data_IF_142504982183
#
_entry.id   IF_142504982183
#
_cell.length_a   1.000
_cell.length_b   1.000
_cell.length_c   1.000
_cell.angle_alpha   90.00
_cell.angle_beta   90.00
_cell.angle_gamma   90.00
#
_symmetry.space_group_name_H-M   'P 1'
#
loop_
_entity.id
_entity.type
_entity.pdbx_description
1 polymer ?
#
# COMPACT_ATOMS: atom_id res chain seq x y z
N UNK A 1 1.60 -21.15 28.99
CA UNK A 1 1.97 -19.79 28.44
C UNK A 1 1.32 -18.90 28.01
N UNK A 2 1.04 -17.72 28.60
CA UNK A 2 0.05 -16.62 28.08
C UNK A 2 -0.18 -16.16 26.49
N UNK A 3 -1.56 -16.44 25.91
CA UNK A 3 -1.08 -16.33 24.45
C UNK A 3 -1.69 -14.80 24.26
N UNK A 4 -2.30 -14.33 23.21
CA UNK A 4 -2.35 -12.74 22.50
C UNK A 4 -3.05 -12.47 23.16
N UNK A 5 -4.29 -12.90 23.82
CA UNK A 5 -5.03 -12.44 24.53
C UNK A 5 -4.82 -10.84 25.71
N UNK A 6 -3.64 -11.29 26.05
CA UNK A 6 -3.20 -9.91 26.67
C UNK A 6 -2.75 -8.76 26.11
N UNK A 7 -2.54 -8.50 24.92
CA UNK A 7 -2.20 -7.57 24.62
C UNK A 7 -3.34 -7.04 23.24
N UNK A 8 -4.67 -7.19 23.51
CA UNK A 8 -5.49 -6.84 22.86
C UNK A 8 -6.40 -5.35 23.73
N UNK A 9 -6.59 -5.08 24.69
CA UNK A 9 -6.37 -3.55 25.49
C UNK A 9 -5.24 -2.43 25.04
N UNK A 10 -3.97 -3.29 24.91
CA UNK A 10 -3.22 -2.18 24.49
C UNK A 10 -3.25 -1.99 22.93
N UNK A 11 -3.62 -3.07 22.25
CA UNK A 11 -3.74 -3.10 20.41
C UNK A 11 -4.85 -2.05 20.07
N UNK A 12 -6.06 -2.30 21.05
CA UNK A 12 -7.08 -1.41 20.86
C UNK A 12 -6.76 0.29 21.37
N UNK A 13 -6.10 0.01 22.43
CA UNK A 13 -5.70 1.34 22.53
C UNK A 13 -4.59 2.22 22.06
N UNK A 14 -3.87 1.93 21.53
CA UNK A 14 -3.49 1.92 19.63
C UNK A 14 -3.76 2.04 18.71
N UNK A 15 -4.64 1.97 18.42
CA UNK A 15 -5.43 1.77 17.06
C UNK A 15 -6.53 3.29 17.19
N UNK A 16 -6.81 3.62 18.63
CA UNK A 16 -8.14 4.40 18.84
C UNK A 16 -7.24 5.81 19.24
N UNK A 17 -5.85 5.77 19.13
CA UNK A 17 -4.69 6.55 19.42
C UNK A 17 -4.04 7.24 18.06
N UNK A 18 -3.93 6.40 17.19
CA UNK A 18 -3.63 6.11 16.39
C UNK A 18 -4.40 7.48 15.04
N UNK A 19 -3.51 8.18 14.47
CA UNK A 19 -3.86 8.90 13.37
C UNK A 19 -4.97 8.61 12.70
N UNK A 20 -6.07 9.05 12.00
CA UNK A 20 -6.89 8.53 10.66
C UNK A 20 -5.96 8.82 9.31
N UNK A 21 -5.16 8.77 9.47
CA UNK A 21 -4.56 9.04 7.98
C UNK A 21 -2.67 8.45 8.05
N UNK A 22 -2.41 8.35 7.00
CA UNK A 22 -0.60 8.31 7.05
C UNK A 22 -0.54 7.02 5.88
N UNK A 23 0.58 6.53 6.41
CA UNK A 23 1.05 4.96 5.22
C UNK A 23 0.92 3.57 5.71
N UNK A 24 -0.27 3.06 4.95
CA UNK A 24 -0.57 1.66 5.50
C UNK A 24 0.97 0.47 5.30
N UNK A 25 1.65 0.48 6.03
CA UNK A 25 2.61 -0.82 6.39
C UNK A 25 2.10 -2.18 6.12
N UNK A 26 0.98 -2.47 7.43
CA UNK A 26 0.61 -4.03 7.12
C UNK A 26 -0.98 -3.72 7.28
N UNK A 27 -1.00 -4.58 6.07
CA UNK A 27 -2.56 -4.79 6.13
C UNK A 27 -3.42 -5.89 5.40
N UNK A 28 -4.18 -6.71 5.26
CA UNK A 28 -4.62 -7.70 4.79
C UNK A 28 -4.00 -7.91 3.31
N UNK A 29 -3.57 -8.84 3.20
CA UNK A 29 -3.49 -9.37 1.65
C UNK A 29 -2.12 -8.38 1.21
N UNK A 30 -1.17 -8.37 1.87
CA UNK A 30 0.21 -8.00 1.55
C UNK A 30 0.82 -8.59 1.88
N UNK A 31 1.00 -9.49 2.39
CA UNK A 31 1.71 -10.83 2.46
C UNK A 31 1.94 -11.48 1.44
N UNK A 32 2.86 -12.31 0.82
CA UNK A 32 3.75 -13.18 -0.20
C UNK A 32 2.43 -13.06 -2.15
N UNK A 33 2.51 -11.35 -1.70
CA UNK A 33 2.10 -10.76 -3.35
C UNK A 33 3.24 -11.25 -4.09
N UNK A 34 2.54 -11.98 -5.16
CA UNK A 34 3.71 -11.88 -6.46
C UNK A 34 4.22 -10.36 -6.57
N UNK A 35 5.33 -11.13 -7.28
CA UNK A 35 6.44 -9.28 -8.00
C UNK A 35 5.14 -8.54 -8.95
N UNK A 36 4.50 -9.47 -9.40
CA UNK A 36 3.76 -8.57 -11.00
C UNK A 36 2.35 -9.36 -10.49
N UNK A 37 1.24 -8.76 -10.58
CA UNK A 37 -0.09 -8.84 -10.93
C UNK A 37 -0.62 -8.10 -11.29
N UNK A 38 -2.12 -8.24 -11.74
CA UNK A 38 -2.73 -7.14 -12.72
C UNK A 38 -3.30 -6.49 -11.43
N UNK A 39 -4.19 -5.06 -11.74
CA UNK A 39 -4.87 -4.04 -10.59
C UNK A 39 -5.89 -4.61 -10.11
N UNK A 40 -6.65 -5.69 -10.91
CA UNK A 40 -8.11 -6.23 -10.54
C UNK A 40 -7.21 -7.51 -9.63
N UNK A 41 -6.98 -8.27 -9.91
CA UNK A 41 -5.71 -9.31 -8.88
C UNK A 41 -5.30 -7.98 -7.54
N UNK A 42 -4.74 -7.25 -7.70
CA UNK A 42 -4.35 -6.28 -6.53
C UNK A 42 -5.42 -6.25 -5.68
N UNK A 43 -6.51 -5.30 -6.16
CA UNK A 43 -8.26 -5.04 -5.25
C UNK A 43 -8.61 -6.07 -4.84
N UNK A 44 -8.71 -6.81 -5.56
CA UNK A 44 -9.14 -8.52 -5.52
C UNK A 44 -8.67 -9.25 -4.10
N UNK A 45 -7.20 -8.96 -4.20
CA UNK A 45 -6.93 -10.37 -2.79
C UNK A 45 -6.41 -9.07 -1.66
N UNK A 46 -6.32 -8.06 -1.69
CA UNK A 46 -5.64 -6.91 -0.60
C UNK A 46 -6.81 -6.13 -0.29
N UNK A 47 -6.80 -5.47 0.99
CA UNK A 47 -7.40 -3.95 1.43
C UNK A 47 -7.43 -2.76 1.30
N UNK A 48 -6.48 -2.97 -0.24
CA UNK A 48 -6.62 -1.77 -1.08
C UNK A 48 -7.62 -1.59 -2.17
N UNK A 49 -8.37 -0.44 -1.78
CA UNK A 49 -9.70 -0.48 -2.18
C UNK A 49 -9.80 0.38 -3.71
N UNK A 50 -8.88 1.07 -3.57
CA UNK A 50 -8.60 1.88 -5.39
C UNK A 50 -6.77 2.34 -5.39
N UNK A 51 -7.01 2.11 -6.93
CA UNK A 51 -5.61 2.97 -7.57
C UNK A 51 -5.64 4.14 -8.04
N UNK A 52 -4.64 4.95 -8.14
CA UNK A 52 -4.48 6.34 -8.38
C UNK A 52 -3.32 6.38 -9.16
N UNK A 53 -3.38 6.55 -10.34
CA UNK A 53 -2.14 6.94 -11.22
C UNK A 53 -1.62 8.30 -11.12
N UNK A 54 0.09 8.20 -11.02
CA UNK A 54 0.57 10.22 -11.38
C UNK A 54 0.36 10.62 -12.74
N UNK A 55 -0.20 11.95 -12.73
CA UNK A 55 -0.52 12.22 -13.70
C UNK A 55 -1.84 11.85 -13.97
N UNK A 56 -2.81 11.50 -13.49
CA UNK A 56 -4.23 10.91 -13.95
C UNK A 56 -4.64 9.99 -14.73
N UNK A 57 -3.59 9.12 -15.38
CA UNK A 57 -4.21 8.12 -16.24
C UNK A 57 -4.95 7.21 -15.54
N UNK A 58 -5.80 6.18 -16.46
CA UNK A 58 -6.72 5.23 -15.93
C UNK A 58 -5.95 3.67 -16.17
N UNK A 59 -5.93 3.28 -14.88
CA UNK A 59 -5.84 1.70 -15.05
C UNK A 59 -6.59 1.35 -15.15
N UNK A 60 -6.84 0.07 -16.31
CA UNK A 60 -7.87 -0.83 -16.26
C UNK A 60 -7.42 -2.12 -15.05
N UNK A 61 -8.35 -2.91 -15.25
CA UNK A 61 -8.13 -4.11 -14.26
C UNK A 61 -7.19 -4.95 -14.60
N UNK A 62 -7.00 -5.61 -16.09
CA UNK A 62 -6.08 -6.26 -16.55
C UNK A 62 -4.51 -5.31 -16.80
N UNK A 63 -4.33 -3.87 -16.32
CA UNK A 63 -3.17 -3.65 -16.41
C UNK A 63 -1.96 -4.44 -15.07
N UNK A 64 -1.04 -4.46 -15.21
CA UNK A 64 0.25 -4.59 -14.74
C UNK A 64 0.49 -3.89 -13.88
N UNK A 65 0.83 -4.72 -12.93
CA UNK A 65 1.44 -3.39 -11.24
C UNK A 65 2.74 -4.56 -11.37
N UNK A 66 4.00 -3.95 -11.17
CA UNK A 66 5.50 -4.49 -11.17
C UNK A 66 5.63 -4.07 -9.21
N UNK A 67 5.07 -4.92 -8.01
CA UNK A 67 5.20 -4.93 -6.29
C UNK A 67 6.14 -4.17 -5.88
N UNK A 68 7.56 -4.76 -6.67
CA UNK A 68 8.52 -4.21 -6.12
C UNK A 68 8.61 -5.24 -4.63
N UNK A 69 7.70 -5.93 -3.84
CA UNK A 69 7.48 -6.33 -2.84
C UNK A 69 7.18 -5.04 -1.62
N UNK A 70 6.85 -3.61 -2.08
CA UNK A 70 7.15 -2.29 -1.63
C UNK A 70 5.57 -1.89 -1.77
N UNK A 71 4.47 -1.92 -0.82
CA UNK A 71 2.84 -1.31 -1.14
C UNK A 71 3.07 -1.06 -0.32
N UNK A 72 2.82 0.92 -0.42
CA UNK A 72 2.51 1.87 0.50
C UNK A 72 1.36 2.87 0.00
N UNK A 73 -0.07 2.20 0.76
CA UNK A 73 -1.13 2.92 -0.15
C UNK A 73 -1.47 4.28 1.03
N UNK A 74 -1.62 4.81 0.61
CA UNK A 74 -2.58 5.87 1.31
C UNK A 74 -3.63 5.38 2.31
N UNK A 75 -3.32 5.55 3.81
CA UNK A 75 -4.59 5.47 4.33
C UNK A 75 -5.39 6.92 4.39
N UNK A 76 -6.48 6.77 4.31
CA UNK A 76 -7.57 7.89 4.75
C UNK A 76 -8.60 7.50 5.02
N UNK A 77 -9.26 7.43 6.43
CA UNK A 77 -9.88 6.68 7.13
C UNK A 77 -10.12 5.46 7.22
N UNK A 78 -11.15 4.93 6.58
CA UNK A 78 -10.95 3.21 5.83
C UNK A 78 -10.81 2.94 4.74
N UNK A 79 -10.47 4.15 4.20
CA UNK A 79 -9.90 3.71 2.33
C UNK A 79 -8.37 3.57 2.35
N UNK A 80 -7.82 2.46 1.96
CA UNK A 80 -6.78 2.21 1.20
C UNK A 80 -6.47 2.43 -0.34
N UNK A 81 -5.96 3.70 -0.64
CA UNK A 81 -5.69 3.99 -1.91
C UNK A 81 -4.15 3.90 -2.48
N UNK A 82 -3.78 2.94 -3.28
CA UNK A 82 -2.55 2.69 -3.80
C UNK A 82 -1.68 3.70 -4.72
N UNK A 83 -0.96 4.45 -4.35
CA UNK A 83 -0.63 5.73 -5.58
C UNK A 83 0.70 5.07 -6.43
N UNK A 84 0.56 4.49 -7.84
CA UNK A 84 0.81 3.95 -9.15
C UNK A 84 1.58 5.20 -9.90
N UNK A 85 2.94 4.94 -10.59
CA UNK A 85 3.02 5.47 -11.24
C UNK A 85 3.63 4.81 -13.03
N UNK A 86 3.68 6.13 -14.07
CA UNK A 86 3.69 4.64 -15.13
C UNK A 86 5.11 4.17 -15.46
N UNK A 87 4.90 2.88 -16.24
CA UNK A 87 6.02 2.25 -16.25
C UNK A 87 6.76 1.99 -17.44
N UNK A 88 7.27 1.62 -18.06
CA UNK A 88 7.67 0.49 -19.67
C UNK A 88 6.43 -0.55 -19.84
N UNK A 89 6.66 -1.07 -19.13
CA UNK A 89 5.65 -2.74 -18.68
C UNK A 89 4.64 -2.85 -17.89
N UNK A 90 3.69 -1.22 -17.80
CA UNK A 90 2.84 -1.24 -17.33
C UNK A 90 2.82 -0.06 -15.66
N UNK A 91 2.43 -0.50 -14.62
CA UNK A 91 2.41 0.30 -13.38
C UNK A 91 3.86 0.09 -12.71
N UNK A 92 4.07 0.93 -11.82
CA UNK A 92 4.76 0.85 -10.25
C UNK A 92 4.73 1.27 -9.25
N UNK A 93 4.65 0.93 -7.82
CA UNK A 93 4.25 1.83 -6.66
C UNK A 93 5.00 2.95 -6.89
N UNK A 94 4.41 4.18 -6.51
CA UNK A 94 5.29 5.56 -6.18
C UNK A 94 6.46 5.28 -5.25
N UNK A 95 5.56 4.89 -4.51
CA UNK A 95 6.43 5.01 -2.93
C UNK A 95 7.58 3.94 -3.27
N UNK A 96 9.16 4.24 -3.23
CA UNK A 96 10.60 3.24 -3.26
C UNK A 96 11.01 2.73 -1.73
N UNK A 97 10.97 1.47 -2.09
CA UNK A 97 11.34 0.69 -0.25
C UNK A 97 12.76 1.48 0.31
N UNK A 98 13.85 2.18 -0.73
CA UNK A 98 14.90 3.63 -0.33
C UNK A 98 14.84 4.35 -0.91
N UNK A 99 14.12 5.60 -0.67
CA UNK A 99 14.81 6.66 -1.82
C UNK A 99 16.03 7.28 -1.23
N UNK A 100 16.96 6.88 -1.91
CA UNK A 100 18.28 7.78 -1.96
C UNK A 100 17.88 9.11 -2.34
N UNK A 101 18.49 10.00 -0.97
CA UNK A 101 18.28 11.64 -1.16
C UNK A 101 19.01 12.07 -2.12
N UNK A 102 17.71 13.11 -2.75
CA UNK A 102 18.03 13.77 -4.68
C UNK A 102 18.82 15.00 -3.98
N UNK A 103 19.92 15.12 -3.91
CA UNK A 103 20.99 16.19 -3.61
C UNK A 103 19.81 17.35 -3.55
N UNK A 104 19.64 17.93 -2.37
CA UNK A 104 18.19 19.12 -1.97
C UNK A 104 18.34 19.63 -0.65
N UNK A 105 19.29 19.41 0.14
CA UNK A 105 19.32 20.12 1.45
C UNK A 105 18.87 21.68 1.06
N UNK A 106 17.95 22.15 1.41
CA UNK A 106 17.70 23.83 1.05
C UNK A 106 18.04 24.49 2.56
#
# INVERSE_FOLDING_TARGET
>A
ARGPERWRADAAAALAAAPRGGRAVLFPGAADLPARLTVGDLLSRTAIDAVRVLGGAAAGPEALVETRNHLRPDRSHDTLTLQLAPSRAGFVPFEVPDPHPCCGGH
#
